data_IF_749610321770
#
_entry.id   IF_749610321770
#
_cell.length_a   1.000
_cell.length_b   1.000
_cell.length_c   1.000
_cell.angle_alpha   90.00
_cell.angle_beta   90.00
_cell.angle_gamma   90.00
#
_symmetry.space_group_name_H-M   'P 1'
#
loop_
_entity.id
_entity.type
_entity.pdbx_description
1 polymer ?
#
# COMPACT_ATOMS: atom_id res chain seq x y z
N UNK A 1 -37.18 -31.38 31.02
CA UNK A 1 -37.34 -29.55 30.55
C UNK A 1 -37.13 -28.90 32.02
N UNK A 2 -35.98 -27.84 31.55
CA UNK A 2 -35.92 -27.05 33.16
C UNK A 2 -36.99 -26.16 32.78
N UNK A 3 -38.10 -25.83 33.70
CA UNK A 3 -39.55 -25.67 33.25
C UNK A 3 -39.24 -24.04 33.73
N UNK A 4 -40.52 -22.69 34.44
CA UNK A 4 -40.11 -21.50 34.37
C UNK A 4 -38.56 -20.35 34.69
N UNK A 5 -38.43 -21.09 35.48
CA UNK A 5 -36.83 -20.80 36.49
C UNK A 5 -36.18 -20.60 35.13
N UNK A 6 -35.82 -21.19 34.23
CA UNK A 6 -34.75 -21.11 33.33
C UNK A 6 -35.50 -20.03 32.31
N UNK A 7 -36.33 -19.96 32.06
CA UNK A 7 -37.41 -18.63 31.42
C UNK A 7 -36.61 -17.28 32.04
N UNK A 8 -36.68 -16.94 33.02
CA UNK A 8 -36.54 -16.23 33.92
C UNK A 8 -35.46 -15.84 34.26
N UNK A 9 -34.47 -16.84 34.10
CA UNK A 9 -32.91 -16.47 34.43
C UNK A 9 -32.26 -16.06 32.87
N UNK A 10 -32.79 -16.34 31.75
CA UNK A 10 -32.57 -16.76 30.37
C UNK A 10 -33.02 -14.95 29.82
N UNK A 11 -34.15 -14.70 30.55
CA UNK A 11 -35.10 -13.27 30.27
C UNK A 11 -34.00 -12.27 31.11
N UNK A 12 -33.66 -12.42 32.90
CA UNK A 12 -32.64 -11.51 33.19
C UNK A 12 -31.52 -11.17 32.28
N UNK A 13 -30.72 -12.64 31.78
CA UNK A 13 -29.50 -12.46 31.32
C UNK A 13 -29.57 -11.66 29.98
N UNK A 14 -30.94 -11.50 29.09
CA UNK A 14 -31.03 -11.02 28.17
C UNK A 14 -31.09 -9.28 28.25
N UNK A 15 -31.73 -9.27 29.55
CA UNK A 15 -31.94 -7.88 30.08
C UNK A 15 -30.40 -6.81 30.23
N UNK A 16 -29.98 -7.74 31.31
CA UNK A 16 -28.76 -7.29 31.94
C UNK A 16 -27.55 -7.30 31.17
N UNK A 17 -27.17 -8.21 29.89
CA UNK A 17 -26.33 -8.61 29.56
C UNK A 17 -26.23 -6.92 28.82
N UNK A 18 -27.18 -6.62 27.71
CA UNK A 18 -26.66 -5.45 26.81
C UNK A 18 -26.55 -4.29 28.00
N UNK A 19 -27.48 -3.77 29.00
CA UNK A 19 -27.32 -2.78 29.64
C UNK A 19 -26.34 -2.71 30.28
N UNK A 20 -25.05 -4.02 30.92
CA UNK A 20 -24.18 -3.82 31.41
C UNK A 20 -22.78 -3.78 30.48
N UNK A 21 -23.29 -3.94 29.30
CA UNK A 21 -22.28 -4.10 28.17
C UNK A 21 -22.06 -2.25 28.03
N UNK A 22 -23.27 -1.54 27.64
CA UNK A 22 -23.43 -0.19 27.26
C UNK A 22 -22.94 0.57 28.18
N UNK A 23 -22.96 -0.04 29.84
CA UNK A 23 -22.44 0.66 31.02
C UNK A 23 -20.69 0.63 30.97
N UNK A 24 -20.64 -0.21 30.65
CA UNK A 24 -19.11 -0.62 30.84
C UNK A 24 -18.24 0.22 29.70
N UNK A 25 -19.19 0.44 28.31
CA UNK A 25 -18.20 0.32 27.10
C UNK A 25 -19.01 1.79 26.69
N UNK A 26 -20.15 2.24 27.28
CA UNK A 26 -20.87 3.83 26.82
C UNK A 26 -19.87 4.61 27.55
N UNK A 27 -19.18 4.79 28.57
CA UNK A 27 -18.36 5.93 29.58
C UNK A 27 -17.57 6.38 28.34
N UNK A 28 -17.70 8.10 28.31
CA UNK A 28 -17.01 8.80 27.35
C UNK A 28 -15.25 8.45 27.15
N UNK A 29 -15.28 8.21 28.97
CA UNK A 29 -13.72 8.26 28.93
C UNK A 29 -12.98 6.55 28.46
N UNK A 30 -13.50 5.71 28.84
CA UNK A 30 -13.25 4.57 28.15
C UNK A 30 -13.21 4.76 26.55
N UNK A 31 -13.86 5.62 25.58
CA UNK A 31 -13.94 5.20 24.41
C UNK A 31 -12.35 6.49 24.22
N UNK A 32 -12.02 7.26 24.72
CA UNK A 32 -11.03 8.44 24.49
C UNK A 32 -9.93 7.58 24.62
N UNK A 33 -9.78 6.72 25.80
CA UNK A 33 -8.36 5.85 26.15
C UNK A 33 -8.39 4.59 25.29
N UNK A 34 -9.54 3.90 24.70
CA UNK A 34 -9.36 2.51 24.07
C UNK A 34 -9.69 2.79 22.75
N UNK A 35 -10.46 3.76 22.30
CA UNK A 35 -10.61 3.85 20.77
C UNK A 35 -10.12 5.20 20.58
N UNK A 36 -9.90 6.20 20.07
CA UNK A 36 -9.09 7.44 20.20
C UNK A 36 -8.47 7.16 19.69
N UNK A 37 -7.33 6.64 20.31
CA UNK A 37 -5.70 6.55 20.04
C UNK A 37 -5.39 5.35 18.32
N UNK A 38 -6.75 4.59 18.66
CA UNK A 38 -6.73 3.40 17.54
C UNK A 38 -6.75 4.18 16.10
N UNK A 39 -7.78 5.28 16.51
CA UNK A 39 -7.85 6.33 14.97
C UNK A 39 -7.07 6.65 14.09
N UNK A 40 -5.66 7.09 14.84
CA UNK A 40 -4.69 7.73 14.14
C UNK A 40 -3.72 6.56 13.83
N UNK A 41 -4.12 4.88 14.33
CA UNK A 41 -3.30 4.07 13.62
C UNK A 41 -4.35 3.68 12.03
N UNK A 42 -5.21 3.61 12.36
CA UNK A 42 -6.13 3.31 10.85
C UNK A 42 -6.39 4.57 9.66
N UNK A 43 -6.32 5.89 10.41
CA UNK A 43 -6.63 6.64 9.67
C UNK A 43 -5.34 7.82 9.41
N UNK A 44 -5.28 7.90 8.18
CA UNK A 44 -3.85 9.24 8.28
C UNK A 44 -4.45 10.16 8.86
N UNK A 45 -3.04 10.80 9.56
CA UNK A 45 -3.65 12.31 10.21
C UNK A 45 -4.36 13.40 9.62
N UNK A 46 -5.05 14.05 9.55
CA UNK A 46 -5.87 15.13 8.96
C UNK A 46 -4.65 16.35 8.55
N UNK A 47 -3.84 16.22 9.08
CA UNK A 47 -2.97 17.35 8.62
C UNK A 47 -2.20 16.79 7.21
N UNK A 48 -2.07 15.69 6.90
CA UNK A 48 -1.24 15.06 5.72
C UNK A 48 -2.22 14.76 4.92
N UNK A 49 -3.65 15.28 4.92
CA UNK A 49 -4.73 15.25 4.08
C UNK A 49 -4.59 16.45 2.88
N UNK A 50 -3.89 16.14 1.85
CA UNK A 50 -3.93 17.66 0.67
C UNK A 50 -5.29 18.16 0.47
N UNK A 51 -5.39 19.26 1.14
CA UNK A 51 -6.66 20.13 1.16
C UNK A 51 -7.07 20.20 -0.68
N UNK A 52 -7.99 20.27 -1.07
CA UNK A 52 -8.19 20.45 -2.32
C UNK A 52 -8.28 21.66 -2.79
N UNK A 53 -8.05 22.03 -3.59
CA UNK A 53 -8.15 24.23 -4.25
C UNK A 53 -9.22 24.64 -4.26
N UNK A 54 -9.96 25.55 -3.80
CA UNK A 54 -10.86 26.29 -3.10
C UNK A 54 -11.58 27.22 -4.66
N UNK A 55 -10.47 27.64 -5.26
CA UNK A 55 -10.40 29.13 -6.18
C UNK A 55 -9.98 27.38 -7.56
N UNK A 56 -10.53 29.20 -8.70
CA UNK A 56 -10.08 28.57 -10.27
C UNK A 56 -8.46 28.88 -10.09
N UNK A 57 -7.94 29.50 -9.64
CA UNK A 57 -6.53 29.92 -9.49
C UNK A 57 -5.82 28.71 -9.27
N UNK A 58 -6.17 28.58 -7.83
CA UNK A 58 -4.93 27.44 -7.17
C UNK A 58 -5.54 25.90 -7.93
N UNK A 59 -6.38 25.84 -8.48
CA UNK A 59 -6.77 24.56 -9.15
C UNK A 59 -5.75 24.56 -10.39
N UNK A 60 -5.81 25.91 -11.32
CA UNK A 60 -4.94 25.84 -12.41
C UNK A 60 -3.24 26.08 -11.86
N UNK A 61 -2.84 26.01 -11.09
CA UNK A 61 -1.55 25.74 -10.25
C UNK A 61 -1.35 24.51 -9.85
N UNK A 62 -2.14 24.26 -9.30
CA UNK A 62 -2.15 22.77 -9.06
C UNK A 62 -2.09 21.92 -10.26
N UNK A 63 -3.09 22.01 -11.07
CA UNK A 63 -2.89 21.20 -12.34
C UNK A 63 -1.22 21.36 -12.67
N UNK A 64 -0.76 22.65 -13.05
CA UNK A 64 0.33 22.88 -13.80
C UNK A 64 1.43 22.00 -13.01
N UNK A 65 1.23 22.09 -11.68
CA UNK A 65 2.43 21.02 -11.26
C UNK A 65 2.16 19.66 -11.44
N UNK A 66 0.96 19.24 -11.39
CA UNK A 66 0.78 17.58 -11.27
C UNK A 66 1.27 17.43 -13.45
N UNK A 67 1.04 18.16 -13.87
CA UNK A 67 1.54 18.08 -15.27
C UNK A 67 3.14 18.32 -15.31
N UNK A 68 3.73 18.64 -14.74
CA UNK A 68 5.05 18.99 -14.54
C UNK A 68 5.65 17.75 -13.45
N UNK A 69 5.16 17.00 -12.55
CA UNK A 69 5.71 16.20 -11.91
C UNK A 69 5.26 14.90 -12.58
N UNK A 70 4.72 14.95 -13.79
CA UNK A 70 4.02 13.67 -14.89
C UNK A 70 5.21 13.72 -16.09
N UNK A 71 5.19 15.09 -16.16
CA UNK A 71 6.43 15.15 -17.60
C UNK A 71 7.70 14.40 -17.09
N UNK A 72 8.26 14.96 -16.14
CA UNK A 72 9.66 14.04 -14.99
C UNK A 72 9.47 13.06 -15.23
N UNK A 73 8.33 12.41 -14.73
CA UNK A 73 8.80 11.33 -14.25
C UNK A 73 8.68 10.14 -15.75
N UNK A 74 7.92 10.75 -16.17
CA UNK A 74 8.02 9.91 -18.21
C UNK A 74 9.66 10.27 -18.77
N UNK A 75 9.95 11.44 -18.16
CA UNK A 75 11.23 11.64 -18.93
C UNK A 75 12.95 10.45 -18.23
N UNK A 76 12.61 10.31 -16.82
CA UNK A 76 13.01 9.38 -15.97
C UNK A 76 12.56 7.76 -16.49
N UNK A 77 11.60 7.80 -17.30
CA UNK A 77 11.28 6.20 -17.08
C UNK A 77 11.79 5.99 -18.90
N UNK A 78 11.60 7.13 -19.83
CA UNK A 78 12.21 6.56 -21.18
C UNK A 78 13.50 6.66 -21.16
N UNK A 79 14.35 7.94 -20.09
CA UNK A 79 15.86 7.11 -19.94
C UNK A 79 16.62 6.04 -19.55
N UNK A 80 15.56 5.75 -17.96
CA UNK A 80 16.00 4.53 -17.82
C UNK A 80 15.36 3.19 -18.89
N UNK A 81 14.50 3.16 -19.71
CA UNK A 81 14.37 2.23 -20.63
C UNK A 81 15.32 2.61 -22.27
N UNK A 82 15.92 3.64 -22.46
CA UNK A 82 16.62 3.77 -23.08
C UNK A 82 18.11 3.27 -22.89
N UNK A 83 18.48 3.35 -21.49
CA UNK A 83 19.72 2.75 -20.89
C UNK A 83 19.43 0.89 -21.46
N UNK A 84 18.36 0.46 -20.90
CA UNK A 84 18.25 -1.24 -21.00
C UNK A 84 17.98 -1.28 -22.54
N UNK A 85 17.81 -0.57 -23.15
CA UNK A 85 17.71 -1.01 -24.25
C UNK A 85 19.35 -0.90 -25.29
N UNK A 86 19.64 -0.03 -24.97
CA UNK A 86 20.97 0.29 -25.22
C UNK A 86 22.33 -0.83 -24.41
N UNK A 87 22.52 -1.09 -23.39
CA UNK A 87 22.63 -2.14 -22.83
C UNK A 87 22.24 -4.29 -23.17
N UNK A 88 21.01 -4.18 -23.99
CA UNK A 88 20.99 -5.19 -25.01
C UNK A 88 21.09 -5.10 -26.31
N UNK A 89 21.44 -3.83 -26.62
CA UNK A 89 21.89 -4.15 -28.10
C UNK A 89 23.33 -4.36 -27.76
N UNK A 90 23.98 -3.98 -27.27
CA UNK A 90 25.56 -3.97 -26.50
C UNK A 90 25.61 -5.52 -26.42
N UNK A 91 24.57 -6.25 -26.01
CA UNK A 91 24.94 -7.72 -25.13
C UNK A 91 24.59 -8.29 -26.35
N UNK A 92 23.27 -7.94 -27.58
CA UNK A 92 23.34 -8.63 -28.66
C UNK A 92 24.21 -8.45 -29.40
N UNK A 93 25.35 -7.65 -29.94
CA UNK A 93 26.72 -7.47 -30.42
C UNK A 93 27.78 -8.21 -30.10
N UNK A 94 27.39 -8.56 -28.76
CA UNK A 94 28.88 -9.15 -28.18
C UNK A 94 28.60 -10.63 -28.22
N UNK A 95 27.19 -11.10 -28.14
CA UNK A 95 26.82 -12.26 -28.54
C UNK A 95 26.89 -12.73 -29.85
N UNK A 96 26.89 -11.86 -31.10
CA UNK A 96 26.83 -12.18 -32.97
C UNK A 96 28.36 -12.18 -32.66
N UNK A 97 29.01 -11.25 -31.89
CA UNK A 97 30.63 -11.33 -32.10
C UNK A 97 31.43 -12.94 -31.35
N UNK A 98 30.95 -13.23 -30.59
CA UNK A 98 31.53 -14.67 -29.97
C UNK A 98 30.57 -16.42 -30.90
N UNK A 99 29.63 -15.53 -31.31
CA UNK A 99 29.16 -16.52 -32.56
C UNK A 99 29.94 -16.77 -33.62
N UNK A 100 30.14 -15.50 -34.02
CA UNK A 100 30.95 -15.41 -35.08
C UNK A 100 32.58 -16.35 -35.46
N UNK A 101 32.65 -16.69 -34.15
CA UNK A 101 33.86 -17.65 -34.93
C UNK A 101 33.44 -18.65 -33.85
N UNK A 102 34.04 -20.14 -34.82
CA UNK A 102 34.11 -21.37 -34.48
C UNK A 102 34.39 -21.46 -32.78
N UNK A 103 34.28 -22.11 -31.83
CA UNK A 103 34.78 -22.03 -30.48
C UNK A 103 36.28 -23.24 -30.88
N UNK A 104 37.52 -22.53 -30.68
CA UNK A 104 38.89 -23.40 -30.97
C UNK A 104 39.34 -23.23 -30.24
N UNK A 105 38.85 -23.28 -28.65
CA UNK A 105 39.18 -23.03 -27.22
C UNK A 105 39.15 -23.17 -26.23
N UNK A 106 37.60 -24.45 -26.24
CA UNK A 106 37.46 -25.21 -24.68
C UNK A 106 38.18 -26.15 -25.22
N UNK A 107 39.20 -26.20 -23.76
CA UNK A 107 39.96 -27.30 -23.35
C UNK A 107 39.07 -28.58 -23.02
N UNK A 108 38.97 -29.59 -24.38
CA UNK A 108 38.74 -31.01 -23.93
C UNK A 108 39.72 -31.64 -22.96
N UNK A 109 38.75 -31.94 -22.22
CA UNK A 109 38.73 -32.58 -20.86
C UNK A 109 38.85 -32.14 -19.65
N UNK A 110 37.94 -32.36 -18.42
CA UNK A 110 38.00 -32.92 -17.35
C UNK A 110 37.71 -34.14 -17.71
N UNK A 111 38.52 -35.02 -17.87
CA UNK A 111 39.04 -36.27 -17.44
C UNK A 111 39.82 -36.16 -15.91
N UNK A 112 38.42 -36.31 -14.93
CA UNK A 112 38.57 -37.40 -14.37
C UNK A 112 37.38 -37.35 -13.42
#
# INVERSE_FOLDING_TARGET
MGGGNLEVFKFGLYMFFPIVIMFKFGDPDWYKLNVEPLRDIFYPPVTDAKKPPRTHEELQEEMAKMRAETAEKLAQRRQARWGSQVLQSIADERNKEETKWPDWGQPAGRMV
#
